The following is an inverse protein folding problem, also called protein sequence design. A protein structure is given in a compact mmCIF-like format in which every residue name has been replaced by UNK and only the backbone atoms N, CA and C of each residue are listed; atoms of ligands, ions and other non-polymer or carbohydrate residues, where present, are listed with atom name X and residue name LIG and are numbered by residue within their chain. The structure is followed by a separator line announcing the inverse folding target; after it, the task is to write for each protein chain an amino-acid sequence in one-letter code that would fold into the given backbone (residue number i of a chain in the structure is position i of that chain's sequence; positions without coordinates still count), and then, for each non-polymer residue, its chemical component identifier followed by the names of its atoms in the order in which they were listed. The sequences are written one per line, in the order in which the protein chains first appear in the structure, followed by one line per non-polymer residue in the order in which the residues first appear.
data_IF_218564130177
#
_entry.id   IF_218564130177
#
_cell.length_a   1.000
_cell.length_b   1.000
_cell.length_c   1.000
_cell.angle_alpha   90.00
_cell.angle_beta   90.00
_cell.angle_gamma   90.00
#
_symmetry.space_group_name_H-M   'P 1'
#
loop_
_entity.id
_entity.type
_entity.pdbx_description
1 polymer ?
#
# COMPACT_ATOMS: atom_id res chain seq x y z
N UNK A 1 -22.66 17.01 3.56
CA UNK A 1 -22.11 16.77 1.82
C UNK A 1 -22.00 15.32 2.20
N UNK A 2 -22.96 14.28 1.43
CA UNK A 2 -22.72 13.09 1.16
C UNK A 2 -21.50 12.29 -0.08
N UNK A 3 -20.72 12.35 0.26
CA UNK A 3 -19.65 12.06 -0.76
C UNK A 3 -19.71 10.57 -1.09
N UNK A 4 -20.71 10.12 -1.72
CA UNK A 4 -21.12 9.01 -2.20
C UNK A 4 -19.63 9.12 -3.23
N UNK A 5 -19.06 7.84 -2.89
CA UNK A 5 -18.09 7.52 -3.60
C UNK A 5 -18.66 7.03 -4.89
N UNK A 6 -18.64 7.90 -6.33
CA UNK A 6 -19.51 7.75 -7.43
C UNK A 6 -18.94 6.28 -8.15
N UNK A 7 -17.69 5.52 -7.23
CA UNK A 7 -17.44 3.79 -7.75
C UNK A 7 -16.94 3.14 -6.93
N UNK A 8 -17.30 2.56 -5.87
CA UNK A 8 -16.63 1.66 -4.89
C UNK A 8 -16.06 0.17 -5.34
N UNK A 9 -16.46 -0.05 -6.70
CA UNK A 9 -15.39 -0.64 -7.30
C UNK A 9 -13.81 -0.32 -8.04
N UNK A 10 -13.56 1.12 -8.18
CA UNK A 10 -12.78 1.94 -8.70
C UNK A 10 -11.89 1.90 -7.38
N UNK A 11 -12.51 2.08 -6.31
CA UNK A 11 -11.73 2.61 -4.72
C UNK A 11 -10.88 1.27 -4.30
N UNK A 12 -11.77 -0.17 -5.00
CA UNK A 12 -11.04 -1.37 -4.30
C UNK A 12 -10.07 -1.69 -5.19
N UNK A 13 -9.85 -1.34 -6.56
CA UNK A 13 -8.46 -1.29 -7.60
C UNK A 13 -7.99 -0.38 -6.70
N UNK A 14 -8.31 0.80 -6.59
CA UNK A 14 -7.06 1.25 -5.93
C UNK A 14 -6.13 0.95 -5.12
N UNK A 15 -7.08 0.21 -3.85
CA UNK A 15 -6.30 -0.05 -2.82
C UNK A 15 -5.64 -1.62 -3.30
N UNK A 16 -5.97 -1.87 -4.14
CA UNK A 16 -4.95 -3.32 -4.35
C UNK A 16 -3.59 -2.57 -5.81
N UNK A 17 -4.40 -1.63 -6.02
CA UNK A 17 -2.82 -0.83 -7.19
C UNK A 17 -1.77 -0.42 -5.73
N UNK A 18 -2.18 0.36 -4.92
CA UNK A 18 -1.38 0.63 -3.78
C UNK A 18 -0.63 -0.59 -3.49
N UNK A 19 -1.00 -1.89 -2.73
CA UNK A 19 -0.40 -2.75 -2.41
C UNK A 19 0.68 -3.50 -3.29
N UNK A 20 -0.08 -3.49 -4.42
CA UNK A 20 1.27 -3.86 -5.44
C UNK A 20 2.23 -3.02 -5.55
N UNK A 21 1.70 -1.77 -5.71
CA UNK A 21 2.77 -1.05 -5.82
C UNK A 21 4.19 -0.76 -4.48
N UNK A 22 3.53 -0.94 -3.11
CA UNK A 22 4.41 -0.87 -1.99
C UNK A 22 4.93 -2.42 -2.14
N UNK A 23 4.99 -3.65 -2.59
CA UNK A 23 5.45 -4.71 -2.59
C UNK A 23 6.62 -5.06 -3.38
N UNK A 24 6.18 -4.10 -4.86
CA UNK A 24 7.54 -3.82 -5.74
C UNK A 24 8.87 -3.16 -5.22
N UNK A 25 7.87 -1.75 -4.74
CA UNK A 25 9.15 -0.81 -4.31
C UNK A 25 9.61 -1.42 -3.16
N UNK A 26 9.11 -2.18 -1.95
CA UNK A 26 9.70 -2.86 -0.65
C UNK A 26 10.49 -3.50 -1.38
N UNK A 27 10.33 -4.60 -2.83
CA UNK A 27 11.14 -6.30 -2.89
C UNK A 27 12.60 -4.78 -3.68
N UNK A 28 12.78 -4.00 -4.56
CA UNK A 28 13.19 -3.56 -4.86
C UNK A 28 14.29 -2.48 -4.02
N UNK A 29 13.62 -1.94 -2.91
CA UNK A 29 14.67 -1.35 -1.64
C UNK A 29 15.01 -2.40 -0.76
N UNK A 30 14.71 -3.43 -0.56
CA UNK A 30 15.46 -4.94 0.03
C UNK A 30 16.46 -4.96 -0.86
N UNK A 31 16.57 -5.29 -2.07
CA UNK A 31 17.45 -5.78 -3.00
C UNK A 31 19.01 -4.73 -3.20
N UNK A 32 18.35 -3.52 -3.75
CA UNK A 32 19.05 -2.08 -4.19
C UNK A 32 19.45 -1.34 -2.54
N UNK A 33 18.88 -1.41 -1.99
CA UNK A 33 18.88 -0.14 -0.85
C UNK A 33 20.14 -0.36 -0.05
N UNK A 34 20.77 -1.44 0.16
CA UNK A 34 21.82 -1.17 0.52
C UNK A 34 23.14 -0.96 -0.53
N UNK A 35 23.00 -0.78 -1.60
CA UNK A 35 23.77 -0.45 -3.09
C UNK A 35 23.90 0.92 -3.02
N UNK A 36 22.49 1.52 -3.31
CA UNK A 36 22.25 2.44 -3.33
C UNK A 36 21.90 4.16 -2.61
N UNK A 37 22.10 3.57 -1.01
CA UNK A 37 21.78 4.16 -0.51
C UNK A 37 22.69 4.02 0.97
N UNK A 38 23.76 3.30 0.76
CA UNK A 38 24.83 2.80 1.84
C UNK A 38 23.88 1.94 3.35
N UNK A 39 23.19 1.80 3.02
CA UNK A 39 22.34 0.98 4.01
C UNK A 39 22.80 -0.39 4.97
N UNK A 40 22.47 -0.50 5.64
CA UNK A 40 23.02 -1.91 6.45
C UNK A 40 22.00 -2.88 5.64
N UNK A 41 21.97 -4.07 5.94
CA UNK A 41 21.15 -4.96 5.02
C UNK A 41 19.98 -5.36 6.22
N UNK A 42 20.18 -5.04 7.52
CA UNK A 42 19.02 -4.71 8.25
C UNK A 42 18.14 -3.83 8.58
N UNK A 43 18.41 -2.46 8.12
CA UNK A 43 17.67 -1.23 7.87
C UNK A 43 17.04 -1.34 6.63
N UNK A 44 17.92 -1.75 5.64
CA UNK A 44 17.13 -2.15 4.36
C UNK A 44 15.78 -3.03 4.21
N UNK A 45 16.04 -4.22 4.92
CA UNK A 45 14.76 -5.01 5.62
C UNK A 45 13.94 -4.46 6.34
N UNK A 46 14.20 -3.54 7.22
CA UNK A 46 13.11 -2.47 8.21
C UNK A 46 12.14 -1.70 7.58
N UNK A 47 12.76 -0.72 6.49
CA UNK A 47 12.48 0.07 5.45
C UNK A 47 11.07 -1.17 4.43
N UNK A 48 11.79 -2.17 4.01
CA UNK A 48 11.14 -3.04 3.19
C UNK A 48 9.73 -3.30 3.99
N UNK A 49 9.30 -3.56 5.15
CA UNK A 49 8.93 -3.97 6.03
C UNK A 49 7.38 -2.80 6.56
N UNK A 50 8.04 -1.84 6.87
CA UNK A 50 7.07 -1.04 6.82
C UNK A 50 6.84 -0.76 5.37
N UNK A 51 7.07 -0.72 4.43
CA UNK A 51 6.61 -0.55 3.40
C UNK A 51 5.26 -1.37 3.14
N UNK A 52 5.58 -2.56 3.60
CA UNK A 52 4.70 -3.53 3.13
C UNK A 52 3.51 -3.97 3.55
N UNK A 53 3.74 -3.08 5.48
CA UNK A 53 3.01 -2.76 6.16
C UNK A 53 2.33 -1.96 5.82
N UNK A 54 2.29 -0.80 5.28
CA UNK A 54 1.84 0.82 4.94
C UNK A 54 0.47 0.21 3.79
N UNK A 55 1.28 -0.69 2.62
CA UNK A 55 0.31 -0.86 1.55
C UNK A 55 -0.58 -1.95 1.82
N UNK A 56 -0.34 -2.61 2.90
CA UNK A 56 -1.92 -3.93 3.67
C UNK A 56 -3.02 -2.35 4.49
N UNK A 57 -2.38 -2.03 5.13
CA UNK A 57 -3.45 -0.88 5.91
C UNK A 57 -3.53 0.06 5.14
N UNK A 58 -3.44 0.56 4.05
CA UNK A 58 -4.12 1.11 2.88
C UNK A 58 -5.15 0.35 2.08
N UNK A 59 -5.00 -0.91 1.70
CA UNK A 59 -5.69 -1.52 1.02
C UNK A 59 -6.57 -1.93 1.92
N UNK A 60 -6.51 -2.35 3.24
CA UNK A 60 -7.87 -2.25 4.17
C UNK A 60 -8.62 -1.66 4.23
N UNK A 61 -7.63 -0.19 4.02
CA UNK A 61 -8.54 1.01 4.78
C UNK A 61 -9.56 1.68 3.28
N UNK A 62 -9.18 1.31 2.32
CA UNK A 62 -9.94 1.57 0.94
C UNK A 62 -11.20 0.24 0.78
N UNK A 63 -10.42 -0.97 1.06
CA UNK A 63 -11.66 -1.91 1.45
C UNK A 63 -12.56 -1.47 2.27
N UNK A 64 -12.67 -1.32 3.21
CA UNK A 64 -13.61 -0.45 4.51
C UNK A 64 -14.49 0.78 4.16
N UNK A 65 -13.87 1.51 3.24
CA UNK A 65 -14.26 2.68 2.98
C UNK A 65 -15.40 2.22 1.75
N UNK A 66 -14.88 1.68 0.90
CA UNK A 66 -15.68 1.03 -0.05
C UNK A 66 -16.66 0.33 0.26
N UNK A 67 -16.94 -0.29 1.54
CA UNK A 67 -17.94 -1.44 1.80
C UNK A 67 -18.97 -0.33 2.34
N UNK A 68 -18.46 0.25 3.43
CA UNK A 68 -19.37 1.22 4.00
C UNK A 68 -20.35 2.05 2.82
N UNK A 69 -19.76 2.59 1.55
CA UNK A 69 -20.57 3.08 0.65
C UNK A 69 -21.44 2.13 0.15
N UNK A 70 -21.49 1.07 0.10
CA UNK A 70 -22.49 0.16 -0.85
C UNK A 70 -23.61 -0.09 0.21
N UNK A 71 -23.52 0.25 1.57
CA UNK A 71 -24.84 0.14 2.31
C UNK A 71 -25.55 1.08 2.61
N UNK A 72 -25.31 2.39 1.96
CA UNK A 72 -26.36 3.68 1.99
C UNK A 72 -26.89 3.61 0.91
#
# INVERSE_FOLDING_TARGET
MNQSVRNPAKLKKIGALILIIDFIVATLFFIFGPSLFGLSPMLSLGVAIVLIGSGIVSFFYFRAVASRDQRV
#
